data_IF_715448771254
#
_entry.id   IF_715448771254
#
_cell.length_a   1.000
_cell.length_b   1.000
_cell.length_c   1.000
_cell.angle_alpha   90.00
_cell.angle_beta   90.00
_cell.angle_gamma   90.00
#
_symmetry.space_group_name_H-M   'P 1'
#
loop_
_entity.id
_entity.type
_entity.pdbx_description
1 polymer ?
#
# COMPACT_ATOMS: atom_id res chain seq x y z
N UNK A 1 -46.39 -0.78 -62.77
CA UNK A 1 -45.42 0.50 -62.10
C UNK A 1 -44.09 0.12 -61.37
N UNK A 2 -42.81 0.39 -62.78
CA UNK A 2 -41.77 -0.34 -61.49
C UNK A 2 -40.57 0.66 -61.10
N UNK A 3 -40.30 0.72 -60.00
CA UNK A 3 -39.59 1.94 -59.47
C UNK A 3 -37.95 1.44 -60.34
N UNK A 4 -37.59 2.54 -60.59
CA UNK A 4 -36.21 2.79 -61.21
C UNK A 4 -35.37 2.99 -60.05
N UNK A 5 -34.42 1.79 -59.75
CA UNK A 5 -33.13 2.56 -58.77
C UNK A 5 -31.90 3.12 -59.50
N UNK A 6 -31.78 4.27 -59.20
CA UNK A 6 -30.54 5.03 -59.15
C UNK A 6 -29.95 4.69 -58.75
N UNK A 7 -28.50 4.61 -59.40
CA UNK A 7 -27.33 3.72 -58.96
C UNK A 7 -26.67 5.07 -57.85
N UNK A 8 -26.78 4.75 -56.16
CA UNK A 8 -25.99 5.48 -55.79
C UNK A 8 -24.48 5.81 -55.84
N UNK A 9 -24.07 7.21 -55.86
CA UNK A 9 -22.72 6.98 -56.80
C UNK A 9 -21.52 7.07 -55.43
N UNK A 10 -21.55 6.03 -54.96
CA UNK A 10 -20.23 5.98 -53.35
C UNK A 10 -19.11 6.66 -54.31
N UNK A 11 -19.34 8.28 -53.51
CA UNK A 11 -17.70 8.93 -53.79
C UNK A 11 -16.68 8.12 -52.85
N UNK A 12 -15.70 7.42 -53.26
CA UNK A 12 -14.59 7.33 -52.69
C UNK A 12 -14.40 8.40 -51.40
N UNK A 13 -14.27 8.28 -50.30
CA UNK A 13 -13.67 9.22 -49.25
C UNK A 13 -11.98 9.31 -49.27
N UNK A 14 -11.59 9.88 -50.57
CA UNK A 14 -9.93 10.22 -50.33
C UNK A 14 -9.22 10.71 -49.33
N UNK A 15 -9.30 10.06 -47.85
CA UNK A 15 -7.97 10.33 -47.18
C UNK A 15 -7.70 9.42 -46.67
N UNK A 16 -7.00 8.30 -47.62
CA UNK A 16 -6.20 7.09 -46.85
C UNK A 16 -4.86 7.81 -46.25
N UNK A 17 -5.09 7.59 -45.08
CA UNK A 17 -3.89 7.75 -43.69
C UNK A 17 -3.09 6.90 -44.58
N UNK A 18 -1.89 8.29 -44.49
CA UNK A 18 -0.41 7.38 -44.93
C UNK A 18 -0.11 6.60 -44.15
N UNK A 19 1.00 5.44 -45.02
CA UNK A 19 1.53 4.66 -43.81
C UNK A 19 2.29 4.80 -42.26
N UNK A 20 2.99 6.19 -42.84
CA UNK A 20 3.10 6.37 -41.58
C UNK A 20 2.63 6.70 -40.58
N UNK A 21 1.80 7.97 -40.49
CA UNK A 21 0.54 8.05 -40.17
C UNK A 21 -0.07 6.78 -39.18
N UNK A 22 -0.29 6.14 -39.90
CA UNK A 22 -0.76 4.41 -39.46
C UNK A 22 -0.06 4.03 -38.84
N UNK A 23 1.66 3.97 -38.93
CA UNK A 23 2.54 3.35 -38.19
C UNK A 23 2.72 4.44 -36.28
N UNK A 24 2.57 5.40 -36.51
CA UNK A 24 2.68 6.08 -35.14
C UNK A 24 1.39 6.21 -34.38
N UNK A 25 0.35 5.98 -35.13
CA UNK A 25 -1.07 6.34 -34.57
C UNK A 25 -0.99 4.53 -33.73
N UNK A 26 -0.45 3.07 -34.27
CA UNK A 26 -0.20 2.15 -33.70
C UNK A 26 0.57 2.52 -32.79
N UNK A 27 1.93 2.74 -33.03
CA UNK A 27 2.55 2.94 -31.67
C UNK A 27 2.31 3.87 -30.65
N UNK A 28 1.25 4.61 -30.99
CA UNK A 28 0.83 5.57 -29.96
C UNK A 28 -0.27 4.97 -28.92
N UNK A 29 -0.99 3.79 -29.46
CA UNK A 29 -1.88 3.12 -28.85
C UNK A 29 -1.60 2.05 -28.23
N UNK A 30 -0.11 1.09 -28.80
CA UNK A 30 0.58 0.26 -27.86
C UNK A 30 0.79 0.80 -26.82
N UNK A 31 1.66 2.03 -26.86
CA UNK A 31 2.09 2.83 -25.49
C UNK A 31 1.38 2.95 -24.25
N UNK A 32 0.09 3.80 -24.96
CA UNK A 32 -0.88 4.02 -23.77
C UNK A 32 -1.63 2.96 -22.89
N UNK A 33 -1.98 1.33 -23.84
CA UNK A 33 -2.43 0.12 -23.46
C UNK A 33 -1.14 -0.19 -23.01
N UNK A 34 0.04 -0.17 -22.46
CA UNK A 34 1.09 -0.67 -21.88
C UNK A 34 0.82 0.00 -20.52
N UNK A 35 0.43 1.48 -20.31
CA UNK A 35 0.60 2.38 -19.53
C UNK A 35 -0.65 2.36 -18.39
N UNK A 36 -1.73 1.74 -19.49
CA UNK A 36 -2.98 1.31 -18.47
C UNK A 36 -2.97 -0.12 -17.88
N UNK A 37 -2.14 -0.81 -18.41
CA UNK A 37 -2.21 -2.13 -17.40
C UNK A 37 -0.88 -1.83 -16.60
N UNK A 38 -0.10 -1.06 -16.74
CA UNK A 38 0.70 -0.67 -15.84
C UNK A 38 0.33 0.09 -14.12
N UNK A 39 -0.82 1.05 -14.93
CA UNK A 39 -2.10 1.40 -14.03
C UNK A 39 -2.65 0.49 -12.54
N UNK A 40 -3.22 -0.30 -13.48
CA UNK A 40 -3.46 -1.41 -13.28
C UNK A 40 -2.94 -2.47 -12.23
N UNK A 41 -2.24 -2.41 -12.23
CA UNK A 41 -1.03 -3.39 -11.80
C UNK A 41 -0.42 -2.75 -10.42
N UNK A 42 -0.26 -1.40 -10.41
CA UNK A 42 0.08 -0.41 -9.15
C UNK A 42 -1.30 -0.55 -8.64
N UNK A 43 -2.24 0.27 -9.04
CA UNK A 43 -3.57 0.45 -8.15
C UNK A 43 -4.09 -1.56 -7.46
N UNK A 44 -4.31 -2.40 -8.02
CA UNK A 44 -4.59 -3.94 -7.32
C UNK A 44 -2.82 -4.35 -6.18
N UNK A 45 -1.51 -3.72 -6.77
CA UNK A 45 -0.69 -3.74 -5.70
C UNK A 45 -1.00 -2.93 -4.58
N UNK A 46 -1.09 -1.55 -4.30
CA UNK A 46 -2.05 -0.42 -3.40
C UNK A 46 -3.04 -0.71 -2.93
N UNK A 47 -3.94 -1.03 -2.98
CA UNK A 47 -4.95 -2.10 -2.67
C UNK A 47 -4.74 -3.07 -1.33
N UNK A 48 -4.17 -4.35 -2.13
CA UNK A 48 -3.12 -5.30 -1.32
C UNK A 48 -2.62 -4.78 -0.20
N UNK A 49 -1.85 -3.72 0.05
CA UNK A 49 -0.97 -3.03 0.81
C UNK A 49 -1.68 -2.09 1.79
N UNK A 50 -3.22 -2.08 1.56
CA UNK A 50 -4.06 -0.58 2.56
C UNK A 50 -4.37 -1.99 3.24
N UNK A 51 -5.10 -3.14 2.60
CA UNK A 51 -5.83 -4.22 3.36
C UNK A 51 -4.46 -4.57 4.45
N UNK A 52 -3.26 -5.07 4.16
CA UNK A 52 -1.90 -5.32 5.55
C UNK A 52 -2.10 -4.57 6.15
N UNK A 53 -2.06 -3.00 5.81
CA UNK A 53 -1.72 -1.56 6.54
C UNK A 53 -3.26 -1.75 8.02
N UNK A 54 -4.31 -1.95 7.39
CA UNK A 54 -5.97 -2.11 8.21
C UNK A 54 -5.29 -3.05 9.11
N UNK A 55 -4.91 -4.59 8.82
CA UNK A 55 -4.85 -5.53 9.54
C UNK A 55 -3.67 -5.21 10.66
N UNK A 56 -2.74 -4.80 10.37
CA UNK A 56 -1.72 -4.07 11.39
C UNK A 56 -2.10 -3.02 12.03
N UNK A 57 -2.81 -1.97 11.41
CA UNK A 57 -3.05 -0.61 12.59
C UNK A 57 -3.64 -1.41 13.80
N UNK A 58 -4.95 -2.31 13.12
CA UNK A 58 -5.95 -2.94 13.81
C UNK A 58 -5.27 -4.07 15.17
N UNK A 59 -4.41 -4.63 14.81
CA UNK A 59 -3.54 -5.16 15.75
C UNK A 59 -2.70 -4.30 16.91
N UNK A 60 -1.78 -3.33 16.22
CA UNK A 60 -1.61 -2.14 17.05
C UNK A 60 -1.73 -1.90 18.45
N UNK A 61 -3.21 -1.35 18.74
CA UNK A 61 -3.63 -1.21 20.26
C UNK A 61 -3.75 -2.42 20.93
N UNK A 62 -3.98 -3.30 20.50
CA UNK A 62 -3.73 -4.56 21.68
C UNK A 62 -2.90 -4.87 21.95
N UNK A 63 -1.83 -4.41 20.99
CA UNK A 63 -0.41 -4.96 21.85
C UNK A 63 -0.11 -3.57 22.23
N UNK A 64 -0.27 -3.09 22.56
CA UNK A 64 0.08 -1.48 23.14
C UNK A 64 -0.58 -1.90 24.65
N UNK A 65 -2.38 -2.32 24.72
CA UNK A 65 -2.48 -2.44 25.59
C UNK A 65 -1.82 -4.09 26.66
N UNK A 66 -1.71 -5.01 25.59
CA UNK A 66 -0.48 -5.71 26.30
C UNK A 66 0.59 -5.49 27.18
N UNK A 67 1.53 -5.05 26.34
CA UNK A 67 2.62 -3.74 26.81
C UNK A 67 2.32 -3.58 28.08
N UNK A 68 1.53 -2.49 28.38
CA UNK A 68 0.80 -1.30 29.63
C UNK A 68 0.49 -2.64 30.52
N UNK A 69 -0.41 -3.88 30.49
CA UNK A 69 -0.09 -4.57 31.41
C UNK A 69 0.98 -5.11 32.06
N UNK A 70 2.10 -5.58 31.11
CA UNK A 70 3.47 -6.17 31.50
C UNK A 70 3.86 -5.21 32.00
N UNK A 71 4.11 -3.76 31.64
CA UNK A 71 5.09 -2.99 32.52
C UNK A 71 4.18 -2.55 34.23
N UNK A 72 3.10 -2.79 34.09
CA UNK A 72 2.48 -2.69 35.63
C UNK A 72 2.82 -3.87 36.54
N UNK A 73 3.07 -4.87 35.82
CA UNK A 73 2.88 -6.40 36.31
C UNK A 73 4.30 -6.45 36.89
N UNK A 74 5.79 -5.79 35.75
CA UNK A 74 7.31 -5.63 36.38
C UNK A 74 7.48 -4.42 37.22
N UNK A 75 6.35 -3.50 37.29
CA UNK A 75 6.52 -2.21 38.48
C UNK A 75 5.87 -2.37 39.33
N UNK A 76 4.70 -3.81 39.90
CA UNK A 76 4.22 -3.88 40.84
C UNK A 76 5.07 -4.78 41.57
N UNK A 77 6.05 -5.67 40.93
CA UNK A 77 7.43 -6.31 41.50
C UNK A 77 7.92 -5.61 42.04
N UNK A 78 8.54 -4.59 41.36
CA UNK A 78 9.59 -4.12 41.57
C UNK A 78 8.79 -2.66 42.92
N UNK A 79 8.47 -1.77 42.96
CA UNK A 79 7.84 -0.86 44.09
C UNK A 79 7.02 -2.33 45.66
N UNK A 80 7.32 -3.92 45.35
CA UNK A 80 7.31 -3.93 46.47
C UNK A 80 8.47 -4.10 47.20
N UNK A 81 8.13 -3.16 48.40
CA UNK A 81 9.55 -2.49 49.38
C UNK A 81 10.20 -3.64 50.03
N UNK A 82 11.66 -3.44 50.01
CA UNK A 82 12.52 -4.79 50.84
C UNK A 82 11.81 -5.09 51.98
N UNK A 83 10.89 -4.69 53.31
CA UNK A 83 10.40 -4.94 54.43
C UNK A 83 9.12 -6.46 53.89
N UNK A 84 9.08 -6.63 52.76
CA UNK A 84 8.21 -7.49 52.47
C UNK A 84 8.54 -8.85 52.05
N UNK A 85 9.59 -8.23 51.31
CA UNK A 85 11.00 -9.67 50.48
C UNK A 85 11.77 -9.95 51.39
N UNK A 86 11.96 -9.38 52.69
CA UNK A 86 13.05 -10.32 53.82
C UNK A 86 12.40 -11.06 54.16
N UNK A 87 11.12 -11.25 54.76
CA UNK A 87 10.28 -12.25 55.43
C UNK A 87 9.95 -13.83 54.64
N UNK A 88 10.24 -13.54 53.21
CA UNK A 88 8.97 -14.16 52.40
C UNK A 88 9.74 -15.69 51.59
N UNK A 89 10.44 -14.91 50.36
CA UNK A 89 11.09 -15.38 49.90
C UNK A 89 12.03 -14.82 48.77
N UNK A 90 13.77 -14.89 49.27
CA UNK A 90 14.58 -14.64 48.22
C UNK A 90 15.50 -15.19 47.13
N UNK A 91 14.17 -16.14 46.91
CA UNK A 91 14.68 -17.12 45.33
C UNK A 91 13.69 -17.12 44.45
N UNK A 92 12.17 -16.75 44.58
CA UNK A 92 11.10 -16.91 43.96
C UNK A 92 10.49 -15.80 43.55
N UNK A 93 10.87 -14.36 44.17
CA UNK A 93 10.55 -12.88 43.49
C UNK A 93 11.54 -12.74 42.41
N UNK A 94 12.77 -12.82 42.28
CA UNK A 94 13.37 -13.01 41.40
C UNK A 94 13.45 -13.41 39.98
N UNK A 95 13.19 -14.77 40.11
CA UNK A 95 12.65 -15.41 39.28
C UNK A 95 11.39 -14.85 38.92
N UNK A 96 10.52 -14.76 39.26
CA UNK A 96 9.60 -13.83 38.87
C UNK A 96 9.73 -12.56 38.29
N UNK A 97 9.96 -11.71 39.08
CA UNK A 97 10.90 -10.82 38.44
C UNK A 97 11.33 -10.58 36.91
N UNK A 98 12.30 -11.75 37.02
CA UNK A 98 12.80 -11.84 35.82
C UNK A 98 11.79 -11.99 34.20
N UNK A 99 10.55 -13.44 34.60
CA UNK A 99 9.61 -13.52 33.74
C UNK A 99 8.82 -12.51 33.78
N UNK A 100 8.16 -11.39 34.56
CA UNK A 100 7.44 -9.99 33.98
C UNK A 100 8.15 -9.57 32.86
N UNK A 101 10.03 -9.40 33.24
CA UNK A 101 10.36 -8.30 32.49
C UNK A 101 10.65 -8.95 31.25
N UNK A 102 10.96 -10.46 31.12
CA UNK A 102 11.03 -10.89 29.54
C UNK A 102 9.46 -10.60 28.48
N UNK A 103 8.59 -10.72 30.18
CA UNK A 103 6.79 -10.71 29.27
C UNK A 103 7.02 -9.73 28.60
N UNK A 104 7.37 -8.40 29.43
CA UNK A 104 7.59 -7.01 29.10
C UNK A 104 8.51 -6.60 27.95
N UNK A 105 9.39 -7.00 27.77
CA UNK A 105 10.23 -7.06 26.42
C UNK A 105 9.34 -7.74 25.22
N UNK A 106 8.97 -8.80 25.37
CA UNK A 106 8.39 -9.08 24.61
C UNK A 106 7.38 -8.77 23.90
N UNK A 107 6.24 -7.85 24.37
CA UNK A 107 5.58 -6.69 24.25
C UNK A 107 5.96 -6.32 23.79
N UNK A 108 7.11 -5.22 24.30
CA UNK A 108 7.34 -3.92 23.69
C UNK A 108 8.03 -4.15 22.37
N UNK A 109 9.09 -5.34 21.89
CA UNK A 109 9.30 -5.48 20.68
C UNK A 109 8.10 -5.70 19.62
N UNK A 110 7.39 -6.51 19.83
CA UNK A 110 5.87 -7.27 19.26
C UNK A 110 5.38 -5.77 19.03
N UNK A 111 5.66 -4.59 19.85
CA UNK A 111 4.84 -2.78 19.12
C UNK A 111 6.02 -2.40 18.05
N UNK A 112 6.99 -2.48 18.42
CA UNK A 112 8.21 -1.88 17.85
C UNK A 112 7.52 -2.17 16.40
N UNK A 113 7.80 -3.69 16.23
CA UNK A 113 7.48 -4.47 15.00
C UNK A 113 6.67 -4.07 14.24
N UNK A 114 5.38 -4.35 14.85
CA UNK A 114 4.08 -3.63 14.44
C UNK A 114 4.37 -2.40 13.40
N UNK A 115 4.96 -1.62 14.80
CA UNK A 115 5.34 0.26 14.22
C UNK A 115 5.95 0.25 12.38
N UNK A 116 7.27 -0.55 13.02
CA UNK A 116 8.36 -0.58 11.77
C UNK A 116 7.64 -0.78 10.52
N UNK A 117 6.58 -2.20 10.51
CA UNK A 117 5.79 -3.10 9.27
C UNK A 117 4.60 -1.75 9.06
N UNK A 118 3.83 -1.09 9.60
CA UNK A 118 3.31 -0.36 9.33
C UNK A 118 3.89 1.21 8.31
N UNK A 119 5.08 1.72 8.90
CA UNK A 119 5.60 2.66 8.29
C UNK A 119 6.11 2.30 7.08
N UNK A 120 6.89 0.98 6.54
CA UNK A 120 7.35 0.01 5.40
C UNK A 120 5.98 0.28 4.51
N UNK A 121 5.17 -0.53 5.12
CA UNK A 121 4.14 -0.45 4.10
C UNK A 121 3.28 1.06 3.84
N UNK A 122 3.11 2.17 4.80
CA UNK A 122 2.64 3.38 4.51
C UNK A 122 4.04 4.02 3.18
N UNK A 123 5.52 3.57 3.62
CA UNK A 123 6.60 4.28 2.97
C UNK A 123 5.99 3.48 1.54
N UNK A 124 5.66 2.28 1.36
CA UNK A 124 5.91 1.73 0.16
C UNK A 124 4.54 2.46 -1.00
N UNK A 125 3.69 2.81 -0.42
CA UNK A 125 2.02 3.09 -1.12
C UNK A 125 2.91 5.01 -1.50
N UNK A 126 2.91 5.14 -0.52
CA UNK A 126 3.69 6.78 -1.09
C UNK A 126 4.54 6.85 -2.42
N UNK A 127 5.66 5.75 -2.27
CA UNK A 127 6.40 5.07 -3.44
C UNK A 127 5.17 4.65 -4.89
N UNK A 128 4.48 4.49 -4.62
CA UNK A 128 3.41 3.86 -5.48
C UNK A 128 2.96 5.08 -6.26
N UNK A 129 2.00 5.51 -5.05
CA UNK A 129 1.73 7.01 -5.20
C UNK A 129 2.50 7.78 -6.03
N UNK A 130 3.95 8.18 -6.13
CA UNK A 130 4.72 8.89 -7.18
C UNK A 130 4.78 8.32 -8.26
N UNK A 131 4.45 7.15 -8.48
CA UNK A 131 4.97 6.22 -9.43
C UNK A 131 3.51 6.56 -10.50
N UNK A 132 2.37 6.59 -10.08
CA UNK A 132 0.97 6.35 -10.13
C UNK A 132 1.04 8.48 -11.31
N UNK A 133 1.38 9.08 -10.43
CA UNK A 133 1.70 10.67 -10.77
C UNK A 133 2.31 10.70 -11.88
N UNK A 134 3.26 9.93 -12.25
CA UNK A 134 4.40 9.71 -13.59
C UNK A 134 3.53 9.68 -14.37
N UNK A 135 3.37 8.22 -14.45
CA UNK A 135 2.74 8.25 -15.27
C UNK A 135 1.41 8.76 -15.96
N UNK A 136 0.44 9.78 -14.81
CA UNK A 136 -0.52 10.55 -15.17
C UNK A 136 0.06 11.78 -15.68
N UNK A 137 1.22 12.32 -15.20
CA UNK A 137 2.03 13.86 -16.08
C UNK A 137 2.52 13.13 -17.43
N UNK A 138 2.52 11.92 -17.97
CA UNK A 138 2.82 11.36 -19.11
C UNK A 138 1.64 11.53 -20.02
N UNK A 139 0.71 10.96 -19.25
CA UNK A 139 -0.18 11.03 -20.25
C UNK A 139 -1.50 12.12 -20.95
N UNK A 140 -1.27 13.08 -19.65
CA UNK A 140 -1.55 14.50 -19.98
C UNK A 140 -0.88 15.18 -20.89
N UNK A 141 0.47 14.78 -21.00
CA UNK A 141 1.15 15.54 -22.10
C UNK A 141 0.75 14.73 -23.49
N UNK A 142 0.46 13.13 -23.31
CA UNK A 142 -0.07 12.54 -24.55
C UNK A 142 -1.38 13.44 -25.36
N UNK A 143 -2.28 13.34 -23.99
CA UNK A 143 -3.69 13.98 -25.04
C UNK A 143 -3.62 15.12 -25.09
N UNK A 144 -2.50 16.30 -24.78
CA UNK A 144 -2.20 17.74 -25.40
C UNK A 144 -1.73 17.47 -26.88
N UNK A 145 -0.53 16.95 -27.15
CA UNK A 145 -0.21 16.74 -28.42
C UNK A 145 -1.34 16.10 -29.55
N UNK A 146 -2.41 15.46 -28.79
CA UNK A 146 -3.61 14.82 -29.91
C UNK A 146 -4.31 15.86 -29.92
N UNK A 147 -4.62 16.72 -29.32
CA UNK A 147 -5.22 17.90 -29.28
C UNK A 147 -5.03 19.16 -30.36
N UNK A 148 -3.59 18.91 -30.60
CA UNK A 148 -2.85 19.96 -31.20
C UNK A 148 -2.65 20.07 -32.79
N UNK A 149 -3.27 18.59 -33.20
CA UNK A 149 -2.94 17.98 -34.24
C UNK A 149 -4.65 17.95 -35.25
#
# INVERSE_FOLDING_TARGET
>A
MGIALLPIRVHPRKNSMSPKEFEIINSQIIETQKALIERERILTVMQSIDEQLVVERRKLPRLITSRQYEKHDVLALEQKTLKSIYYALLGNHDEQLEKETREYLDAKLAVEECQIKISSLTNYLTEMDHQLVELAESDELLESLRQSQ
#
